data_IF_703158177060
#
_entry.id   IF_703158177060
#
_cell.length_a   1.000
_cell.length_b   1.000
_cell.length_c   1.000
_cell.angle_alpha   90.00
_cell.angle_beta   90.00
_cell.angle_gamma   90.00
#
_symmetry.space_group_name_H-M   'P 1'
#
loop_
_entity.id
_entity.type
_entity.pdbx_description
1 polymer ?
#
# COMPACT_ATOMS: atom_id res chain seq x y z
N UNK A 1 -19.66 -19.48 17.41
CA UNK A 1 -20.96 -18.53 16.88
C UNK A 1 -21.45 -19.05 15.79
N UNK A 2 -20.53 -19.85 14.95
CA UNK A 2 -21.46 -20.38 13.46
C UNK A 2 -22.59 -20.69 14.01
N UNK A 3 -22.48 -22.08 14.69
CA UNK A 3 -23.54 -22.95 15.24
C UNK A 3 -25.15 -22.07 16.00
N UNK A 4 -25.01 -20.70 15.98
CA UNK A 4 -26.06 -19.87 16.08
C UNK A 4 -26.62 -20.14 14.43
N UNK A 5 -25.87 -20.23 13.51
CA UNK A 5 -27.12 -20.23 12.01
C UNK A 5 -27.45 -21.80 11.53
N UNK A 6 -28.07 -21.88 10.77
CA UNK A 6 -27.77 -23.42 9.91
C UNK A 6 -27.71 -23.19 8.88
N UNK A 7 -26.56 -24.42 8.44
CA UNK A 7 -26.06 -24.46 7.42
C UNK A 7 -26.25 -23.81 5.81
N UNK A 8 -27.91 -23.61 5.64
CA UNK A 8 -28.37 -23.53 4.55
C UNK A 8 -28.98 -21.40 4.97
N UNK A 9 -28.78 -21.45 5.90
CA UNK A 9 -28.95 -19.86 5.92
C UNK A 9 -28.53 -18.85 5.59
N UNK A 10 -27.53 -18.91 4.34
CA UNK A 10 -27.41 -18.16 3.30
C UNK A 10 -27.29 -18.73 1.96
N UNK A 11 -28.13 -18.21 0.81
CA UNK A 11 -28.22 -18.42 0.12
C UNK A 11 -26.53 -17.72 -1.06
N UNK A 12 -25.90 -17.26 -0.79
CA UNK A 12 -24.46 -16.28 -1.21
C UNK A 12 -23.83 -15.70 0.07
N UNK A 13 -22.09 -16.58 -0.17
CA UNK A 13 -21.34 -15.65 0.40
C UNK A 13 -20.78 -15.42 -0.10
N UNK A 14 -19.67 -14.83 0.76
CA UNK A 14 -18.96 -13.71 0.17
C UNK A 14 -17.85 -13.43 0.56
N UNK A 15 -16.45 -14.17 0.21
CA UNK A 15 -15.44 -13.87 0.64
C UNK A 15 -14.39 -12.88 0.23
N UNK A 16 -14.38 -11.36 1.27
CA UNK A 16 -13.12 -10.56 0.90
C UNK A 16 -11.93 -10.64 1.38
N UNK A 17 -10.50 -10.43 0.37
CA UNK A 17 -9.36 -10.93 0.70
C UNK A 17 -9.33 -12.57 0.60
N UNK A 18 -9.95 -13.01 -0.26
CA UNK A 18 -9.98 -14.37 -0.64
C UNK A 18 -8.62 -15.08 -0.57
N UNK A 19 -7.55 -14.69 -0.73
CA UNK A 19 -6.20 -14.91 -1.24
C UNK A 19 -6.10 -15.55 0.38
N UNK A 20 -6.42 -15.17 2.13
CA UNK A 20 -6.65 -15.92 3.35
C UNK A 20 -7.58 -17.15 3.58
N UNK A 21 -7.94 -17.37 2.32
CA UNK A 21 -9.22 -18.43 2.19
C UNK A 21 -8.44 -19.54 2.86
N UNK A 22 -6.89 -19.95 2.97
CA UNK A 22 -6.33 -21.56 3.37
C UNK A 22 -6.66 -21.15 5.39
N UNK A 23 -6.79 -19.48 5.71
CA UNK A 23 -6.92 -20.04 7.35
C UNK A 23 -8.03 -20.47 7.95
N UNK A 24 -7.48 -21.10 8.60
CA UNK A 24 -8.76 -21.36 9.85
C UNK A 24 -10.02 -21.00 9.68
N UNK A 25 -10.22 -19.91 10.00
CA UNK A 25 -11.16 -19.23 9.97
C UNK A 25 -12.08 -19.19 9.07
N UNK A 26 -11.56 -19.06 8.16
CA UNK A 26 -12.27 -18.95 6.66
C UNK A 26 -12.33 -20.26 6.26
N UNK A 27 -11.60 -21.72 6.67
CA UNK A 27 -12.24 -23.05 5.95
C UNK A 27 -13.35 -23.12 7.30
N UNK A 28 -13.17 -22.98 8.44
CA UNK A 28 -14.48 -23.45 9.04
C UNK A 28 -16.07 -22.99 8.54
N UNK A 29 -15.71 -21.76 7.93
CA UNK A 29 -17.34 -21.09 7.41
C UNK A 29 -17.61 -21.64 6.26
N UNK A 30 -16.23 -21.75 5.25
CA UNK A 30 -16.66 -22.76 4.20
C UNK A 30 -17.49 -24.13 4.47
N UNK A 31 -17.00 -25.22 5.38
CA UNK A 31 -16.96 -26.15 5.84
C UNK A 31 -18.53 -26.52 6.38
N UNK A 32 -18.81 -25.34 6.98
CA UNK A 32 -20.28 -25.14 7.72
C UNK A 32 -21.31 -24.81 6.24
N UNK A 33 -21.34 -23.71 6.05
CA UNK A 33 -22.36 -23.60 5.31
C UNK A 33 -22.50 -24.45 4.25
N UNK A 34 -23.30 -24.59 3.24
CA UNK A 34 -23.72 -24.72 2.10
C UNK A 34 -24.85 -23.88 1.16
N UNK A 35 -24.31 -22.61 1.06
CA UNK A 35 -24.42 -21.94 -0.24
C UNK A 35 -25.00 -22.43 -1.30
N UNK A 36 -25.74 -21.37 -2.42
CA UNK A 36 -25.74 -21.54 -3.74
C UNK A 36 -24.95 -21.17 -4.73
N UNK A 37 -24.12 -19.96 -3.26
CA UNK A 37 -23.06 -19.36 -4.28
C UNK A 37 -22.05 -18.86 -3.18
N UNK A 38 -20.51 -19.99 -3.88
CA UNK A 38 -19.45 -19.22 -3.29
C UNK A 38 -18.74 -18.00 -4.10
N UNK A 39 -18.33 -16.66 -3.85
CA UNK A 39 -17.39 -15.80 -4.31
C UNK A 39 -16.41 -15.78 -3.43
N UNK A 40 -15.60 -15.49 -4.06
CA UNK A 40 -13.80 -15.04 -3.34
C UNK A 40 -13.46 -14.08 -4.23
N UNK A 41 -13.29 -12.66 -3.48
CA UNK A 41 -12.87 -11.52 -4.17
C UNK A 41 -11.33 -11.47 -3.46
N UNK A 42 -10.72 -11.09 -4.38
CA UNK A 42 -9.06 -10.66 -4.01
C UNK A 42 -8.37 -9.52 -4.73
N UNK A 43 -7.22 -8.86 -4.45
CA UNK A 43 -6.51 -8.44 -5.70
C UNK A 43 -5.24 -8.94 -5.57
N UNK A 44 -4.80 -9.81 -5.41
CA UNK A 44 -3.70 -10.29 -5.20
C UNK A 44 -4.07 -12.27 -5.09
N UNK A 45 -4.49 -12.73 -6.25
CA UNK A 45 -4.54 -14.33 -6.43
C UNK A 45 -3.71 -15.37 -6.79
N UNK A 46 -2.82 -14.62 -6.76
CA UNK A 46 -1.52 -15.36 -7.12
C UNK A 46 -0.89 -16.18 -6.02
N UNK A 47 -0.13 -17.61 -5.84
CA UNK A 47 0.40 -18.37 -4.79
C UNK A 47 1.16 -17.34 -4.18
N UNK A 48 1.00 -17.48 -2.44
CA UNK A 48 1.91 -17.08 -1.69
C UNK A 48 3.10 -18.47 -1.67
N UNK A 49 4.24 -17.91 -1.18
CA UNK A 49 5.29 -18.83 -1.72
C UNK A 49 5.19 -19.20 -0.13
N UNK A 50 4.13 -19.29 0.50
CA UNK A 50 4.86 -19.57 2.17
C UNK A 50 3.60 -20.78 2.56
N UNK A 51 2.52 -20.71 1.57
CA UNK A 51 1.85 -21.22 1.85
C UNK A 51 1.50 -22.78 0.30
N UNK A 52 1.55 -24.00 1.37
CA UNK A 52 0.94 -25.10 -0.03
C UNK A 52 -0.19 -24.67 -0.58
N UNK A 53 -1.66 -23.73 0.04
CA UNK A 53 -2.53 -23.81 -0.13
C UNK A 53 -3.07 -22.79 -2.08
N UNK A 54 -3.32 -23.28 -3.05
CA UNK A 54 -3.53 -22.41 -3.65
C UNK A 54 -5.32 -21.96 -3.78
N UNK A 55 -5.02 -20.79 -3.98
CA UNK A 55 -6.63 -20.29 -3.43
C UNK A 55 -7.40 -20.79 -4.86
N UNK A 56 -6.91 -20.96 -6.13
CA UNK A 56 -7.23 -21.46 -7.28
C UNK A 56 -8.52 -23.08 -6.94
N UNK A 57 -7.59 -23.86 -6.13
CA UNK A 57 -8.25 -25.02 -5.91
C UNK A 57 -9.33 -24.81 -4.94
N UNK A 58 -9.45 -23.97 -4.14
CA UNK A 58 -9.91 -23.87 -3.12
C UNK A 58 -11.41 -23.62 -3.50
N UNK A 59 -11.16 -22.74 -4.79
CA UNK A 59 -11.95 -22.64 -6.01
C UNK A 59 -12.71 -23.13 -6.96
N UNK A 60 -12.50 -24.24 -6.96
CA UNK A 60 -12.31 -25.40 -8.09
C UNK A 60 -11.62 -25.17 -9.69
N UNK A 61 -10.88 -24.44 -9.18
CA UNK A 61 -10.15 -23.17 -10.31
C UNK A 61 -10.87 -22.30 -11.52
N UNK A 62 -12.37 -21.95 -10.37
CA UNK A 62 -13.58 -21.07 -11.44
C UNK A 62 -13.23 -19.93 -11.09
N UNK A 63 -12.87 -18.92 -11.90
CA UNK A 63 -13.11 -17.36 -12.29
C UNK A 63 -13.64 -16.93 -13.03
N UNK A 64 -14.27 -16.32 -12.13
CA UNK A 64 -16.09 -15.58 -12.36
C UNK A 64 -15.54 -14.59 -13.41
N UNK A 65 -14.23 -13.69 -12.83
CA UNK A 65 -13.92 -12.41 -13.80
C UNK A 65 -12.70 -11.68 -13.27
N UNK A 66 -11.26 -11.76 -13.85
CA UNK A 66 -10.56 -11.51 -13.54
C UNK A 66 -10.03 -9.85 -14.56
N UNK A 67 -9.48 -8.81 -13.56
CA UNK A 67 -8.74 -7.16 -14.12
C UNK A 67 -7.78 -7.32 -13.17
N UNK A 68 -6.44 -6.82 -14.13
CA UNK A 68 -5.57 -6.66 -13.69
C UNK A 68 -4.69 -5.32 -13.75
N UNK A 69 -4.04 -4.52 -12.73
CA UNK A 69 -3.89 -3.04 -12.67
C UNK A 69 -3.97 -2.67 -14.10
N UNK A 70 -3.37 -3.18 -15.48
CA UNK A 70 -2.34 -2.53 -16.24
C UNK A 70 -3.90 -2.32 -17.42
N UNK A 71 -5.04 -3.71 -17.49
CA UNK A 71 -5.82 -3.43 -17.86
C UNK A 71 -7.08 -2.59 -16.85
N UNK A 72 -6.74 -2.77 -15.93
CA UNK A 72 -7.79 -1.46 -14.72
C UNK A 72 -7.45 0.13 -15.48
N UNK A 73 -6.47 -0.08 -15.52
CA UNK A 73 -6.12 1.77 -16.36
C UNK A 73 -5.92 1.60 -17.38
N UNK A 74 -6.19 0.56 -18.49
CA UNK A 74 -6.41 1.06 -20.21
C UNK A 74 -7.53 1.01 -20.27
N UNK A 75 -8.93 0.33 -18.91
CA UNK A 75 -10.16 0.58 -18.99
C UNK A 75 -10.52 2.01 -18.24
N UNK A 76 -9.91 2.83 -18.01
CA UNK A 76 -9.64 4.18 -16.69
C UNK A 76 -10.68 3.94 -15.54
N UNK A 77 -10.37 2.56 -15.28
CA UNK A 77 -11.10 2.19 -13.91
C UNK A 77 -10.21 2.83 -12.85
N UNK A 78 -8.82 3.13 -12.97
CA UNK A 78 -8.18 3.80 -11.75
C UNK A 78 -7.72 4.96 -12.25
N UNK A 79 -6.72 6.02 -11.06
CA UNK A 79 -6.16 7.03 -11.70
C UNK A 79 -5.05 6.52 -11.99
N UNK A 80 -4.80 7.31 -13.14
CA UNK A 80 -2.96 7.12 -13.41
C UNK A 80 -2.13 7.39 -12.47
N UNK A 81 -0.83 7.07 -12.81
CA UNK A 81 0.32 7.18 -11.98
C UNK A 81 1.63 7.23 -12.61
N UNK A 82 2.51 8.44 -12.08
CA UNK A 82 4.00 8.30 -12.28
C UNK A 82 4.80 7.92 -11.57
N UNK A 83 5.52 6.78 -11.70
CA UNK A 83 6.22 5.86 -10.69
C UNK A 83 8.51 6.60 -11.05
N UNK A 84 8.65 6.83 -10.30
CA UNK A 84 9.93 7.24 -9.91
C UNK A 84 10.97 6.56 -9.02
N UNK A 85 11.72 5.64 -9.67
CA UNK A 85 12.87 4.98 -8.89
C UNK A 85 13.90 6.27 -8.45
N UNK A 86 14.32 6.18 -7.39
CA UNK A 86 15.01 7.37 -6.59
C UNK A 86 16.23 6.65 -5.62
N UNK A 87 17.55 7.00 -6.01
CA UNK A 87 18.67 6.37 -5.53
C UNK A 87 18.40 6.71 -3.75
N UNK A 88 18.44 6.66 -3.18
CA UNK A 88 18.50 6.77 -1.73
C UNK A 88 19.49 6.78 -0.95
N UNK A 89 19.84 7.79 -0.12
CA UNK A 89 21.26 8.29 0.46
C UNK A 89 21.67 7.33 1.46
N UNK A 90 20.70 6.69 1.50
CA UNK A 90 21.12 5.34 3.15
C UNK A 90 20.83 4.47 3.06
N UNK A 91 21.79 3.60 2.28
CA UNK A 91 22.10 2.14 1.74
C UNK A 91 22.21 1.38 3.49
N UNK A 92 21.15 1.26 4.09
CA UNK A 92 21.29 -0.10 4.93
C UNK A 92 21.14 -1.19 4.70
N UNK A 93 22.10 -2.11 4.58
CA UNK A 93 21.83 -3.34 3.93
C UNK A 93 20.97 -4.22 4.43
N UNK A 94 20.74 -4.17 5.62
CA UNK A 94 19.32 -4.62 6.80
C UNK A 94 18.17 -3.86 6.86
N UNK A 95 17.14 -3.78 6.43
CA UNK A 95 16.00 -2.90 6.88
C UNK A 95 15.11 -4.10 7.77
N UNK A 96 15.31 -5.06 7.67
CA UNK A 96 14.61 -6.14 8.67
C UNK A 96 14.89 -6.36 9.79
N UNK A 97 16.34 -6.59 10.07
CA UNK A 97 17.27 -6.92 11.12
C UNK A 97 16.35 -5.96 12.53
N UNK A 98 15.88 -7.03 13.46
CA UNK A 98 15.53 -6.09 14.83
C UNK A 98 16.39 -5.14 15.40
N UNK A 99 17.21 -6.16 14.92
CA UNK A 99 18.48 -5.08 15.73
C UNK A 99 19.73 -4.15 15.03
N UNK A 100 18.95 -2.79 13.89
CA UNK A 100 19.53 -2.12 13.82
C UNK A 100 20.82 -1.19 14.56
N UNK A 101 22.42 -0.78 14.45
CA UNK A 101 23.01 0.48 14.85
C UNK A 101 22.44 1.21 15.52
N UNK A 102 22.63 1.88 16.62
CA UNK A 102 22.27 3.41 16.12
C UNK A 102 22.91 4.09 14.94
N UNK A 103 24.31 3.72 14.42
CA UNK A 103 24.83 4.18 13.36
C UNK A 103 23.92 4.15 12.21
N UNK A 104 23.18 3.31 12.41
CA UNK A 104 22.64 2.63 10.76
C UNK A 104 20.83 3.62 10.98
N UNK A 105 20.54 3.51 12.09
CA UNK A 105 19.17 4.13 12.56
C UNK A 105 19.24 5.17 12.13
N UNK A 106 20.46 6.25 12.71
CA UNK A 106 20.65 7.33 12.52
C UNK A 106 20.71 8.03 10.96
N UNK A 107 21.19 7.13 10.33
CA UNK A 107 21.45 6.98 8.81
C UNK A 107 20.03 7.16 8.20
N UNK A 108 18.91 6.67 8.75
CA UNK A 108 17.46 6.88 7.75
C UNK A 108 16.69 7.84 8.21
N UNK A 109 17.53 8.81 9.79
CA UNK A 109 16.61 9.78 9.69
C UNK A 109 17.69 11.45 10.35
N UNK A 110 18.45 10.84 9.07
CA UNK A 110 19.46 12.19 9.29
C UNK A 110 18.86 13.38 8.06
N UNK A 111 19.31 14.99 8.55
CA UNK A 111 18.64 15.99 7.90
C UNK A 111 18.92 15.87 6.07
N UNK A 112 20.30 15.73 6.24
CA UNK A 112 20.75 15.16 4.46
C UNK A 112 19.51 14.61 3.81
N UNK A 113 18.95 13.70 4.65
CA UNK A 113 18.31 12.52 3.54
C UNK A 113 16.72 12.98 3.93
N UNK A 114 16.63 13.38 4.77
CA UNK A 114 14.77 14.57 5.03
C UNK A 114 15.40 15.18 3.85
N UNK A 115 16.29 16.11 3.59
CA UNK A 115 16.04 17.80 2.42
C UNK A 115 16.08 16.67 1.14
N UNK A 116 16.70 15.57 1.14
CA UNK A 116 16.93 15.20 -0.16
C UNK A 116 15.22 14.20 -0.88
N UNK A 117 14.55 13.87 0.59
CA UNK A 117 13.46 13.18 0.24
C UNK A 117 12.11 14.46 -0.12
N UNK A 118 12.33 15.56 0.47
CA UNK A 118 11.42 16.65 0.62
C UNK A 118 11.74 17.40 -1.24
N UNK A 119 13.19 17.43 -1.75
CA UNK A 119 13.94 17.93 -2.77
C UNK A 119 12.65 17.00 -3.65
N UNK A 120 13.38 15.22 -3.66
CA UNK A 120 12.37 14.79 -4.80
C UNK A 120 10.89 14.59 -4.66
N UNK A 121 10.37 15.18 -3.64
CA UNK A 121 8.72 15.15 -3.56
C UNK A 121 8.02 16.66 -4.04
N UNK A 122 9.30 17.52 -4.17
CA UNK A 122 8.72 18.85 -4.56
C UNK A 122 9.12 18.81 -5.98
N UNK A 123 10.52 18.35 -6.18
CA UNK A 123 10.43 18.18 -7.95
C UNK A 123 9.73 17.64 -8.47
N UNK A 124 9.70 16.18 -8.58
CA UNK A 124 8.24 15.49 -8.83
C UNK A 124 6.82 15.76 -8.57
N UNK A 125 6.49 16.54 -7.96
CA UNK A 125 5.30 16.99 -7.65
C UNK A 125 3.99 16.16 -7.54
N UNK A 126 2.95 16.38 -7.37
CA UNK A 126 1.70 15.88 -7.43
C UNK A 126 0.37 16.31 -8.21
N UNK A 127 -0.28 16.38 -8.49
CA UNK A 127 -1.88 16.44 -8.89
C UNK A 127 -2.51 17.15 -8.15
N UNK A 128 -2.98 18.80 -8.33
CA UNK A 128 -4.33 19.13 -7.32
C UNK A 128 -3.73 19.96 -6.95
N UNK A 129 -4.52 20.42 -5.99
CA UNK A 129 -4.11 22.29 -5.48
C UNK A 129 -3.22 21.97 -4.08
N UNK A 130 -3.08 20.38 -3.12
CA UNK A 130 -2.23 20.67 -2.37
C UNK A 130 -1.98 18.91 -2.41
N UNK A 131 -0.35 18.64 -1.60
CA UNK A 131 -0.05 17.67 -1.48
C UNK A 131 -1.38 16.80 -0.69
N UNK A 132 -1.42 15.28 -1.05
CA UNK A 132 -2.46 14.71 0.42
C UNK A 132 -0.82 13.10 0.07
N UNK A 133 -0.48 13.05 0.73
CA UNK A 133 1.06 12.63 1.01
C UNK A 133 0.81 10.79 1.78
N UNK A 134 1.07 9.33 1.15
CA UNK A 134 1.15 8.75 2.20
C UNK A 134 3.20 8.61 2.61
N UNK A 135 3.58 8.12 3.29
CA UNK A 135 4.99 7.94 3.58
C UNK A 135 5.01 6.49 3.99
N UNK A 136 5.50 5.30 3.07
CA UNK A 136 5.76 4.31 3.61
C UNK A 136 7.36 3.98 4.69
N UNK A 137 7.15 4.14 5.64
CA UNK A 137 8.68 3.79 6.65
C UNK A 137 8.73 2.05 7.09
N UNK A 138 10.32 1.57 7.06
CA UNK A 138 10.21 0.52 7.41
C UNK A 138 10.11 0.35 9.30
N UNK A 139 10.08 1.36 9.97
CA UNK A 139 10.22 1.00 11.15
C UNK A 139 9.00 2.62 12.07
N UNK A 140 8.64 1.89 13.10
CA UNK A 140 7.41 3.14 14.14
C UNK A 140 8.37 4.14 14.24
N UNK A 141 9.94 3.99 14.91
CA UNK A 141 10.77 5.13 15.39
C UNK A 141 11.07 6.51 13.93
N UNK A 142 11.43 5.35 13.13
CA UNK A 142 11.74 6.23 11.61
C UNK A 142 10.52 6.93 11.37
N UNK A 143 9.17 6.31 11.35
CA UNK A 143 8.05 7.20 10.83
C UNK A 143 7.76 8.23 11.97
N UNK A 144 8.06 8.16 13.31
CA UNK A 144 7.78 9.08 14.22
C UNK A 144 9.08 10.23 14.26
N UNK A 145 10.34 9.51 14.07
CA UNK A 145 11.18 11.15 13.94
C UNK A 145 11.01 11.90 12.51
N UNK A 146 10.96 11.34 11.39
CA UNK A 146 10.58 11.57 10.13
C UNK A 146 9.25 12.68 9.81
N UNK A 147 8.46 12.22 10.79
CA UNK A 147 7.26 12.80 10.98
C UNK A 147 7.40 14.13 11.54
N UNK A 148 8.17 14.05 12.69
CA UNK A 148 8.48 15.60 13.16
C UNK A 148 9.88 16.47 12.64
N UNK A 149 10.55 15.51 11.77
CA UNK A 149 11.48 16.83 11.22
C UNK A 149 10.38 17.69 10.26
N UNK A 150 9.72 16.55 9.54
CA UNK A 150 9.03 17.42 8.46
C UNK A 150 7.92 18.35 8.81
N UNK A 151 7.38 18.36 10.09
CA UNK A 151 6.59 18.98 11.17
C UNK A 151 7.63 20.26 11.02
N UNK A 152 8.81 20.22 11.88
CA UNK A 152 10.19 21.36 11.81
C UNK A 152 10.13 22.23 10.77
N UNK A 153 10.06 21.74 9.84
CA UNK A 153 10.50 22.14 8.54
C UNK A 153 8.96 22.91 7.19
N UNK A 154 7.74 22.90 8.33
CA UNK A 154 6.42 22.94 8.00
C UNK A 154 5.71 22.38 7.61
N UNK A 155 5.46 21.38 7.35
CA UNK A 155 4.96 20.58 6.77
C UNK A 155 3.92 20.16 8.14
N UNK A 156 2.49 19.72 7.88
CA UNK A 156 1.39 18.82 8.56
C UNK A 156 1.28 17.49 8.62
N UNK A 157 2.02 16.97 9.39
CA UNK A 157 2.45 15.51 9.33
C UNK A 157 2.19 14.90 10.60
N UNK A 158 1.78 13.72 10.24
CA UNK A 158 1.17 12.23 11.85
C UNK A 158 2.06 11.19 11.16
N UNK A 159 2.61 10.68 12.27
CA UNK A 159 2.76 9.35 12.10
C UNK A 159 2.13 8.04 12.91
N UNK A 160 1.79 7.33 11.90
CA UNK A 160 0.60 6.36 12.31
C UNK A 160 1.28 4.75 12.62
N UNK A 161 0.69 4.01 13.12
CA UNK A 161 1.14 2.65 13.65
C UNK A 161 0.14 1.71 14.08
N UNK A 162 0.22 0.75 14.18
CA UNK A 162 -0.76 -0.74 14.43
C UNK A 162 -1.05 -0.47 16.05
N UNK A 163 -0.65 0.24 16.93
CA UNK A 163 -1.14 0.63 17.86
C UNK A 163 -1.80 1.30 18.40
N UNK A 164 -2.33 2.49 17.28
CA UNK A 164 -3.30 3.35 17.36
C UNK A 164 -4.61 3.11 17.08
N UNK A 165 -5.48 3.43 17.88
CA UNK A 165 -6.61 3.04 17.64
C UNK A 165 -7.49 3.76 16.54
N UNK A 166 -8.57 3.07 15.94
CA UNK A 166 -9.12 3.38 14.84
C UNK A 166 -9.45 4.71 14.99
N UNK A 167 -10.24 5.14 15.66
CA UNK A 167 -10.74 6.54 15.77
C UNK A 167 -9.67 7.39 15.53
N UNK A 168 -7.87 7.64 15.79
CA UNK A 168 -7.00 8.16 15.87
C UNK A 168 -6.64 8.04 14.00
N UNK A 169 -6.78 6.81 13.74
CA UNK A 169 -6.30 6.85 12.43
C UNK A 169 -7.45 7.29 11.21
N UNK A 170 -8.55 7.16 11.81
CA UNK A 170 -9.83 7.49 11.04
C UNK A 170 -9.88 9.15 11.06
N UNK A 171 -9.47 9.60 12.28
CA UNK A 171 -9.37 11.58 12.27
C UNK A 171 -8.13 11.87 11.12
N UNK A 172 -6.88 11.26 11.32
CA UNK A 172 -5.71 11.57 10.62
C UNK A 172 -5.94 11.47 9.21
N UNK A 173 -6.84 10.19 8.51
CA UNK A 173 -7.18 10.23 7.31
C UNK A 173 -8.33 11.17 6.73
N UNK A 174 -9.10 11.74 7.76
CA UNK A 174 -10.27 12.75 7.35
C UNK A 174 -9.57 14.27 6.90
N UNK A 175 -8.47 14.50 8.14
CA UNK A 175 -7.32 15.33 8.20
C UNK A 175 -6.81 15.70 6.32
N UNK A 176 -5.80 14.33 6.07
CA UNK A 176 -5.39 14.38 5.08
C UNK A 176 -6.39 14.64 3.58
N UNK A 177 -7.54 14.12 3.80
CA UNK A 177 -8.63 14.09 2.76
C UNK A 177 -8.99 15.49 2.29
N UNK A 178 -8.83 16.25 3.42
CA UNK A 178 -9.45 17.82 3.95
C UNK A 178 -8.95 18.72 2.52
N UNK A 179 -9.54 19.66 1.79
CA UNK A 179 -9.25 20.43 1.32
C UNK A 179 -8.97 22.28 2.52
N UNK A 180 -8.01 22.60 2.01
CA UNK A 180 -7.98 23.73 2.90
C UNK A 180 -9.26 25.21 3.23
N UNK A 181 -9.98 24.90 1.85
CA UNK A 181 -11.13 25.48 1.99
C UNK A 181 -12.35 24.83 3.24
N UNK A 182 -11.86 23.67 3.48
CA UNK A 182 -13.04 22.72 3.87
C UNK A 182 -12.61 22.41 5.67
N UNK A 183 -11.39 23.29 5.67
CA UNK A 183 -11.10 23.25 7.23
C UNK A 183 -11.29 23.99 8.28
N UNK A 184 -12.01 23.32 8.84
CA UNK A 184 -12.86 23.93 10.21
C UNK A 184 -12.56 24.15 11.54
N UNK A 185 -12.62 23.18 12.45
CA UNK A 185 -11.69 23.07 13.89
C UNK A 185 -10.44 22.02 13.43
N UNK A 186 -10.54 21.73 12.27
CA UNK A 186 -8.75 20.83 12.23
C UNK A 186 -8.24 21.20 11.11
N UNK A 187 -6.70 21.01 11.58
CA UNK A 187 -5.88 21.19 9.91
C UNK A 187 -5.51 20.08 9.24
N UNK A 188 -5.99 20.47 8.04
CA UNK A 188 -5.28 19.28 7.11
C UNK A 188 -4.19 19.14 7.36
N UNK A 189 -4.06 17.53 6.83
CA UNK A 189 -2.88 17.02 6.71
C UNK A 189 -2.05 16.97 5.29
N UNK A 190 -0.78 17.21 5.36
CA UNK A 190 0.14 17.00 4.10
C UNK A 190 0.79 15.83 3.74
N UNK A 191 1.05 14.91 4.75
CA UNK A 191 1.60 13.62 4.63
C UNK A 191 1.11 13.04 6.02
N UNK A 192 1.11 11.30 5.63
CA UNK A 192 1.03 10.42 7.01
C UNK A 192 1.64 9.30 6.65
N UNK A 193 2.81 9.45 7.74
CA UNK A 193 3.93 8.50 8.24
C UNK A 193 3.04 6.96 8.34
N UNK A 194 3.70 5.94 7.66
CA UNK A 194 3.16 4.56 8.12
C UNK A 194 4.08 3.55 8.28
N UNK A 195 4.05 2.37 8.94
CA UNK A 195 4.39 1.18 9.03
C UNK A 195 3.65 -0.15 8.66
N UNK A 196 2.75 -0.76 7.75
CA UNK A 196 2.09 -1.47 7.84
C UNK A 196 0.55 -1.28 7.43
N UNK A 197 0.38 -0.31 8.32
CA UNK A 197 -0.83 0.18 8.95
C UNK A 197 -1.99 0.07 7.75
N UNK A 198 -1.15 0.73 6.35
CA UNK A 198 -2.09 0.65 5.24
C UNK A 198 -2.63 -0.32 4.20
N UNK A 199 -1.98 -1.49 4.36
CA UNK A 199 -2.03 -3.15 4.05
C UNK A 199 -3.61 -3.30 3.80
N UNK A 200 -4.51 -2.75 4.54
CA UNK A 200 -6.01 -3.64 4.87
C UNK A 200 -6.88 -2.40 5.18
N UNK A 201 -7.74 -2.43 4.42
CA UNK A 201 -9.36 -1.61 5.12
C UNK A 201 -9.30 -0.06 5.33
N UNK A 202 -8.23 0.46 4.79
CA UNK A 202 -8.10 2.05 5.30
C UNK A 202 -8.34 2.41 3.19
N UNK A 203 -9.07 3.14 3.02
CA UNK A 203 -9.80 3.98 1.75
C UNK A 203 -9.17 5.06 2.24
N UNK A 204 -8.08 5.75 1.11
CA UNK A 204 -7.51 7.26 1.22
C UNK A 204 -7.66 7.51 -0.46
N UNK A 205 -8.60 7.65 -1.36
CA UNK A 205 -8.98 7.99 -2.24
C UNK A 205 -8.43 9.70 -3.07
N UNK A 206 -7.95 10.18 -2.38
CA UNK A 206 -7.84 11.55 -2.67
C UNK A 206 -5.72 11.71 -2.79
N UNK A 207 -5.63 10.68 -2.15
CA UNK A 207 -3.33 10.76 -2.42
C UNK A 207 -3.00 10.96 -3.52
N UNK A 208 -2.64 11.74 -3.59
CA UNK A 208 -1.84 12.42 -4.68
C UNK A 208 -0.11 11.97 -4.98
N UNK A 209 0.04 11.89 -3.94
CA UNK A 209 1.79 11.49 -3.96
C UNK A 209 2.14 10.24 -2.90
N UNK A 210 2.89 9.27 -3.43
CA UNK A 210 3.30 8.41 -2.63
C UNK A 210 5.02 8.24 -2.13
N UNK A 211 5.03 8.09 -0.93
CA UNK A 211 6.80 8.32 -1.27
C UNK A 211 7.21 6.59 -0.18
N UNK A 212 7.78 5.75 -1.09
CA UNK A 212 7.95 4.34 -0.14
C UNK A 212 9.78 4.76 0.37
N UNK A 213 10.06 4.77 1.68
CA UNK A 213 11.35 4.57 1.99
C UNK A 213 11.89 3.25 2.38
N UNK A 214 10.80 2.02 2.42
CA UNK A 214 11.24 1.01 2.74
C UNK A 214 11.68 -0.02 1.42
N UNK A 215 12.12 -0.93 1.35
CA UNK A 215 12.45 -2.03 0.40
C UNK A 215 11.08 -2.75 0.53
N UNK A 216 10.00 -2.73 -0.44
CA UNK A 216 8.98 -3.97 -1.03
C UNK A 216 9.63 -5.04 -1.69
N UNK A 217 9.57 -5.47 -0.63
CA UNK A 217 10.02 -7.32 -1.38
C UNK A 217 9.31 -7.92 -2.10
N UNK A 218 7.84 -7.37 -1.57
CA UNK A 218 6.81 -8.34 -2.40
C UNK A 218 5.71 -7.60 -3.33
N UNK A 219 6.14 -7.72 -4.71
CA UNK A 219 4.84 -7.05 -5.53
C UNK A 219 3.22 -6.98 -5.18
N UNK A 220 3.16 -8.09 -4.35
CA UNK A 220 1.67 -7.89 -3.80
C UNK A 220 1.48 -6.86 -2.87
N UNK A 221 1.89 -6.70 -1.39
CA UNK A 221 2.23 -5.43 -0.86
C UNK A 221 1.95 -4.32 -1.93
N UNK A 222 3.00 -4.07 -2.04
CA UNK A 222 3.16 -2.93 -3.41
C UNK A 222 1.82 -2.27 -4.08
N UNK A 223 1.60 -3.24 -4.67
CA UNK A 223 0.29 -3.14 -5.37
C UNK A 223 -1.46 -3.17 -4.30
N UNK A 224 -1.10 -3.89 -3.15
CA UNK A 224 -2.20 -3.25 -2.43
C UNK A 224 -1.96 -1.89 -1.47
N UNK A 225 -0.76 -1.28 -1.59
CA UNK A 225 -0.56 -0.42 -0.87
C UNK A 225 -0.64 0.74 -1.86
N UNK A 226 -0.67 0.88 -2.91
CA UNK A 226 -0.67 1.79 -4.13
C UNK A 226 -1.74 1.55 -4.35
N UNK A 227 -2.60 0.79 -4.64
CA UNK A 227 -4.08 0.62 -4.94
C UNK A 227 -5.09 1.68 -4.45
N UNK A 228 -4.75 1.91 -2.99
CA UNK A 228 -5.45 2.58 -2.16
C UNK A 228 -5.72 4.14 -2.67
N UNK A 229 -4.19 4.39 -3.27
CA UNK A 229 -3.93 6.21 -3.87
C UNK A 229 -4.55 5.68 -5.08
N UNK A 230 -4.73 4.51 -5.99
CA UNK A 230 -4.75 4.92 -7.75
C UNK A 230 -6.71 4.91 -7.84
N UNK A 231 -7.32 4.75 -6.60
CA UNK A 231 -8.86 5.38 -7.36
C UNK A 231 -8.85 6.49 -7.41
N UNK A 232 -9.90 7.17 -8.71
CA UNK A 232 -10.15 8.30 -8.73
C UNK A 232 -10.63 9.28 -7.98
N UNK A 233 -10.64 10.49 -7.55
CA UNK A 233 -10.89 11.40 -6.90
C UNK A 233 -11.18 12.70 -7.48
N UNK A 234 -12.02 13.53 -7.18
CA UNK A 234 -12.54 14.85 -7.97
C UNK A 234 -11.08 15.88 -7.56
N UNK A 235 -10.15 16.53 -8.31
CA UNK A 235 -9.52 17.21 -8.66
C UNK A 235 -7.87 16.31 -8.49
N UNK A 236 -7.57 15.09 -8.94
CA UNK A 236 -6.93 14.12 -9.23
C UNK A 236 -7.01 13.66 -10.03
N UNK A 237 -5.75 13.86 -11.05
CA UNK A 237 -5.75 13.71 -12.75
C UNK A 237 -4.66 12.41 -12.39
N UNK A 238 -3.25 12.23 -11.23
CA UNK A 238 -2.92 11.26 -11.48
C UNK A 238 -2.09 11.33 -9.69
N UNK A 239 -0.81 10.08 -9.85
CA UNK A 239 -0.58 9.65 -8.45
C UNK A 239 0.99 9.78 -8.96
N UNK A 240 1.72 10.98 -7.58
CA UNK A 240 2.94 10.34 -8.19
C UNK A 240 3.54 9.58 -7.42
N UNK A 241 4.79 8.53 -7.55
CA UNK A 241 5.12 7.40 -6.71
C UNK A 241 6.50 7.38 -7.09
N UNK A 242 6.97 8.06 -5.75
CA UNK A 242 8.35 7.58 -5.38
C UNK A 242 9.01 7.14 -4.36
N UNK A 243 9.79 5.89 -5.37
CA UNK A 243 10.29 4.95 -4.71
C UNK A 243 11.55 4.99 -4.45
N UNK A 244 11.93 4.88 -3.09
CA UNK A 244 13.78 5.29 -2.33
C UNK A 244 14.53 4.40 -2.82
N UNK A 245 14.75 3.75 -3.56
CA UNK A 245 15.32 2.26 -4.09
C UNK A 245 16.98 2.43 -3.21
N UNK A 246 17.23 1.70 -2.69
CA UNK A 246 18.53 1.58 -1.81
C UNK A 246 19.05 0.81 -2.93
N UNK A 247 20.61 -0.15 -2.02
CA UNK A 247 21.04 -1.12 -3.42
C UNK A 247 20.85 -2.85 -2.59
N UNK A 248 18.93 -3.52 -3.16
CA UNK A 248 18.59 -3.94 -3.13
C UNK A 248 18.54 -4.94 -4.44
N UNK A 249 18.59 -6.38 -4.02
CA UNK A 249 18.98 -7.31 -4.69
C UNK A 249 17.77 -7.60 -5.59
N UNK A 250 16.50 -6.75 -5.34
CA UNK A 250 15.53 -7.08 -5.65
C UNK A 250 14.67 -5.94 -6.16
N UNK A 251 15.72 -5.05 -6.62
CA UNK A 251 14.48 -3.65 -7.26
C UNK A 251 13.99 -3.82 -8.66
N UNK A 252 13.90 -4.90 -9.19
CA UNK A 252 13.65 -4.99 -11.08
C UNK A 252 11.92 -5.50 -10.12
N UNK A 253 11.51 -5.67 -8.92
CA UNK A 253 9.97 -6.83 -8.37
C UNK A 253 9.13 -6.00 -8.84
N UNK A 254 8.84 -4.41 -8.52
CA UNK A 254 7.95 -3.69 -8.56
C UNK A 254 8.06 -3.11 -10.05
N UNK A 255 8.43 -2.66 -10.68
CA UNK A 255 8.18 -2.48 -12.25
C UNK A 255 8.15 -3.51 -12.93
N UNK A 256 8.30 -4.92 -12.76
CA UNK A 256 7.52 -6.27 -13.34
C UNK A 256 6.21 -6.35 -13.16
N UNK A 257 5.98 -5.81 -11.26
CA UNK A 257 4.49 -5.91 -10.85
C UNK A 257 3.78 -4.87 -11.47
N UNK A 258 3.87 -3.64 -11.55
CA UNK A 258 3.26 -2.88 -12.61
C UNK A 258 3.75 -3.07 -14.05
N UNK A 259 4.55 -3.89 -14.86
CA UNK A 259 4.10 -4.15 -16.27
C UNK A 259 3.09 -5.19 -16.70
N UNK A 260 2.49 -5.77 -15.52
CA UNK A 260 1.26 -7.44 -15.75
C UNK A 260 2.47 -8.24 -15.89
N UNK A 261 3.71 -8.54 -16.16
CA UNK A 261 4.53 -9.36 -16.29
C UNK A 261 4.37 -10.56 -15.20
N UNK A 262 4.22 -11.73 -15.95
CA UNK A 262 3.92 -13.18 -14.99
C UNK A 262 5.22 -13.52 -15.20
N UNK A 263 6.21 -13.60 -15.78
CA UNK A 263 7.75 -14.46 -15.61
C UNK A 263 7.93 -13.55 -14.89
N UNK A 264 8.45 -12.67 -14.05
CA UNK A 264 9.53 -12.05 -12.95
C UNK A 264 10.64 -12.18 -13.47
N UNK A 265 10.64 -12.33 -14.89
CA UNK A 265 11.82 -12.39 -15.37
C UNK A 265 12.74 -10.98 -15.54
N UNK A 266 13.94 -10.33 -14.98
CA UNK A 266 14.43 -9.13 -15.30
C UNK A 266 14.76 -8.69 -16.76
N UNK A 267 15.15 -9.72 -17.53
CA UNK A 267 15.04 -9.99 -19.26
C UNK A 267 13.86 -8.92 -20.01
N UNK A 268 12.57 -9.54 -19.19
CA UNK A 268 11.54 -9.32 -19.96
C UNK A 268 10.80 -7.15 -20.08
N UNK A 269 11.65 -6.98 -18.69
CA UNK A 269 11.49 -4.88 -18.72
C UNK A 269 12.08 -4.28 -20.09
N UNK A 270 13.23 -4.66 -20.90
CA UNK A 270 13.75 -4.26 -22.24
C UNK A 270 12.72 -3.75 -23.09
N UNK A 271 11.64 -4.13 -23.26
CA UNK A 271 10.58 -3.61 -24.28
C UNK A 271 9.49 -3.11 -23.85
N UNK A 272 9.16 -3.15 -22.40
CA UNK A 272 8.02 -2.22 -21.44
C UNK A 272 8.41 -0.84 -21.39
N UNK A 273 9.49 -0.24 -21.17
CA UNK A 273 9.38 1.20 -20.79
C UNK A 273 9.87 1.73 -22.16
#
# INVERSE_FOLDING_TARGET
>A
HLQQYKVDDFDCIILDEAHHSSANTYQKVMNYFTPRLFLGMTATPDKRTDSDDNIYEIFNHQIAYEIRLQQAMEEELLCPFHYFGITDLSVVQDTKSKNLSHEEFNKLICDERVEHILEQANYYGYSGERVKGLVFCSRKQECQQLSAKFNDLGYRTVALSGDDSEKIRQNAFERLAMNEENATDKEPLDYIFSVDILNEGVDIIEVNQVIMLRPTQSPIVFIQQLGRGLRKAAGKEYVVILDFIGNYNNNFMIPVALSGDRSYNPGSLDNSF
#
